data_IF_483189679765
#
_entry.id   IF_483189679765
#
_cell.length_a   1.000
_cell.length_b   1.000
_cell.length_c   1.000
_cell.angle_alpha   90.00
_cell.angle_beta   90.00
_cell.angle_gamma   90.00
#
_symmetry.space_group_name_H-M   'P 1'
#
loop_
_entity.id
_entity.type
_entity.pdbx_description
1 polymer ?
#
# COMPACT_ATOMS: atom_id res chain seq x y z
N UNK A 1 -0.91 14.60 8.08
CA UNK A 1 -0.43 13.77 9.42
C UNK A 1 0.80 13.78 8.99
N UNK A 2 1.77 13.76 10.04
CA UNK A 2 3.25 13.71 10.32
C UNK A 2 3.66 12.34 10.93
N UNK A 3 3.88 11.58 10.38
CA UNK A 3 4.60 9.92 10.99
C UNK A 3 6.39 10.30 11.28
N UNK A 4 6.69 10.21 12.29
CA UNK A 4 8.03 10.13 12.53
C UNK A 4 8.48 8.40 12.76
N UNK A 5 9.85 8.17 12.11
CA UNK A 5 10.42 6.68 12.45
C UNK A 5 11.43 7.16 13.58
N UNK A 6 11.34 6.41 14.59
CA UNK A 6 12.58 6.20 15.81
C UNK A 6 13.74 5.67 15.00
N UNK A 7 15.23 6.07 15.14
CA UNK A 7 16.38 5.38 15.47
C UNK A 7 16.26 3.80 15.32
N UNK A 8 15.52 3.27 16.39
CA UNK A 8 15.06 2.29 17.01
C UNK A 8 14.16 1.63 16.29
N UNK A 9 13.83 1.76 15.24
CA UNK A 9 12.69 1.47 13.93
C UNK A 9 11.28 1.46 14.64
N UNK A 10 11.22 1.70 15.68
CA UNK A 10 9.64 2.21 16.01
C UNK A 10 9.03 3.26 15.25
N UNK A 11 7.36 3.04 14.60
CA UNK A 11 6.69 4.12 14.06
C UNK A 11 5.84 5.26 14.82
N UNK A 12 5.79 6.48 14.98
CA UNK A 12 5.21 7.52 15.75
C UNK A 12 4.43 8.07 14.74
N UNK A 13 3.02 8.36 15.04
CA UNK A 13 2.52 9.66 14.63
C UNK A 13 1.90 10.74 16.15
N UNK A 14 2.93 12.22 15.16
CA UNK A 14 2.82 13.26 16.08
C UNK A 14 1.30 13.82 15.86
N UNK A 15 1.23 14.03 17.03
CA UNK A 15 -0.36 14.66 17.70
C UNK A 15 -0.32 16.17 17.46
N UNK A 16 0.58 16.55 18.34
CA UNK A 16 0.96 18.31 18.86
C UNK A 16 2.13 18.58 18.71
N UNK A 17 2.52 19.69 19.50
CA UNK A 17 3.49 19.97 20.26
C UNK A 17 2.49 21.00 21.26
N UNK A 18 3.28 20.73 23.11
CA UNK A 18 3.01 21.60 23.85
C UNK A 18 3.76 21.76 24.84
N UNK A 19 3.26 23.29 25.65
CA UNK A 19 4.08 23.83 26.35
C UNK A 19 4.16 23.01 27.83
N UNK A 20 4.94 22.50 28.54
CA UNK A 20 4.97 22.17 30.01
C UNK A 20 4.19 23.55 30.47
N UNK A 21 3.12 23.28 31.73
CA UNK A 21 2.76 24.37 32.50
C UNK A 21 4.00 24.78 33.37
N UNK A 22 4.36 24.00 34.16
CA UNK A 22 5.36 24.17 35.23
C UNK A 22 6.89 24.61 34.44
N UNK A 23 7.12 23.95 33.36
CA UNK A 23 8.56 23.90 33.24
C UNK A 23 9.27 24.94 32.03
N UNK A 24 7.67 25.47 31.49
CA UNK A 24 7.98 26.44 30.55
C UNK A 24 8.53 25.86 29.01
N UNK A 25 8.94 24.24 29.51
CA UNK A 25 9.71 23.88 28.05
C UNK A 25 8.74 23.42 27.09
N UNK A 26 9.05 23.10 25.47
CA UNK A 26 8.29 22.84 24.60
C UNK A 26 8.17 21.37 24.70
N UNK A 27 6.69 20.48 24.80
CA UNK A 27 6.97 19.15 24.81
C UNK A 27 6.65 18.73 23.24
N UNK A 28 7.03 17.21 22.75
CA UNK A 28 6.08 16.57 21.44
C UNK A 28 5.46 15.51 21.99
N UNK A 29 4.29 15.75 21.89
CA UNK A 29 2.97 14.35 22.05
C UNK A 29 2.92 13.85 20.58
N UNK A 30 3.24 12.37 21.08
CA UNK A 30 2.87 11.52 19.78
C UNK A 30 2.44 9.89 20.31
N UNK A 31 1.96 9.29 19.34
CA UNK A 31 1.56 7.86 19.28
C UNK A 31 1.97 6.64 19.23
N UNK A 32 2.79 5.67 19.71
CA UNK A 32 3.00 4.39 18.53
C UNK A 32 2.09 3.88 17.96
N UNK A 33 2.34 3.35 16.41
CA UNK A 33 2.31 3.42 15.95
C UNK A 33 1.97 1.89 15.59
N UNK A 34 2.61 1.17 16.88
CA UNK A 34 2.24 -0.70 17.24
C UNK A 34 2.64 -0.85 18.70
N UNK A 35 1.87 -1.81 19.35
CA UNK A 35 1.68 -2.59 20.10
C UNK A 35 0.41 -2.31 20.82
N UNK A 36 -0.01 -1.60 22.01
CA UNK A 36 -0.73 -1.24 22.84
C UNK A 36 -1.00 0.34 22.00
N UNK A 37 0.01 1.12 21.27
CA UNK A 37 -0.07 2.13 21.01
C UNK A 37 -0.79 3.19 22.08
N UNK A 38 0.26 3.12 22.54
CA UNK A 38 0.45 4.63 23.79
C UNK A 38 0.61 5.52 23.40
N UNK A 39 0.56 6.92 23.96
CA UNK A 39 0.34 7.98 23.45
C UNK A 39 2.13 8.38 24.70
N UNK A 40 2.59 9.49 24.11
CA UNK A 40 4.03 9.55 25.16
C UNK A 40 4.10 11.37 24.97
N UNK A 41 4.93 11.81 25.62
CA UNK A 41 5.97 13.29 24.90
C UNK A 41 6.80 13.07 25.72
N UNK A 42 7.55 13.82 24.90
CA UNK A 42 9.01 14.14 25.24
C UNK A 42 9.30 15.35 25.15
N UNK A 43 10.36 16.24 25.66
CA UNK A 43 11.17 17.70 25.38
C UNK A 43 11.23 17.48 23.79
N UNK A 44 10.67 18.81 23.04
CA UNK A 44 10.92 18.88 21.62
C UNK A 44 12.56 18.98 21.07
N UNK A 45 13.32 19.68 22.33
CA UNK A 45 14.99 19.45 21.28
C UNK A 45 15.08 18.06 21.48
N UNK A 46 14.63 16.71 22.51
CA UNK A 46 14.80 15.37 22.38
C UNK A 46 14.39 14.93 21.40
N UNK A 47 13.22 15.44 21.15
CA UNK A 47 12.21 14.20 19.84
C UNK A 47 13.04 14.99 18.57
N UNK A 48 13.64 16.26 18.49
CA UNK A 48 14.00 16.77 17.27
C UNK A 48 15.78 16.71 16.81
N UNK A 49 16.26 15.87 17.94
CA UNK A 49 17.40 16.04 18.40
C UNK A 49 18.08 14.83 17.62
N UNK A 50 19.88 14.85 17.66
CA UNK A 50 20.29 13.49 17.85
C UNK A 50 20.59 12.59 18.19
N UNK A 51 20.93 11.55 17.79
CA UNK A 51 21.77 10.51 19.06
C UNK A 51 23.06 10.15 17.95
N UNK A 52 23.81 9.67 19.51
CA UNK A 52 24.99 9.03 18.31
C UNK A 52 24.59 7.87 18.50
N UNK A 53 24.99 6.78 17.16
CA UNK A 53 24.97 5.42 17.23
C UNK A 53 26.39 5.04 17.23
N UNK A 54 26.75 3.84 17.45
CA UNK A 54 28.60 3.61 16.89
C UNK A 54 29.27 4.78 16.33
N UNK A 55 29.44 6.21 16.98
CA UNK A 55 29.95 7.04 16.39
C UNK A 55 29.21 7.74 15.68
N UNK A 56 28.45 7.31 14.73
CA UNK A 56 27.45 8.49 13.80
C UNK A 56 26.19 9.14 14.55
N UNK A 57 26.14 10.63 14.27
CA UNK A 57 25.14 10.96 14.77
C UNK A 57 23.60 10.81 13.33
N UNK A 58 22.81 10.35 14.04
CA UNK A 58 21.60 10.74 13.41
C UNK A 58 20.55 11.14 14.01
N UNK A 59 19.02 11.19 13.19
CA UNK A 59 18.11 12.05 13.53
C UNK A 59 17.60 10.97 14.88
N UNK A 60 17.00 11.33 16.11
CA UNK A 60 16.21 10.55 16.74
C UNK A 60 14.69 10.33 16.34
N UNK A 61 14.40 10.56 15.89
CA UNK A 61 13.42 10.46 14.69
C UNK A 61 13.32 11.87 13.13
N UNK A 62 12.85 10.25 12.46
CA UNK A 62 13.50 10.96 11.06
C UNK A 62 11.49 10.75 10.37
N UNK A 63 11.13 12.07 9.77
CA UNK A 63 9.89 11.99 9.37
C UNK A 63 9.55 11.25 8.48
N UNK A 64 8.71 10.78 8.13
CA UNK A 64 8.60 9.94 7.02
C UNK A 64 7.33 10.07 6.18
N UNK A 65 7.70 10.47 4.97
CA UNK A 65 7.06 10.51 3.52
C UNK A 65 5.83 9.29 3.25
N UNK A 66 4.87 9.22 3.43
CA UNK A 66 3.74 8.24 2.57
C UNK A 66 2.55 7.89 3.82
N UNK A 67 1.89 6.78 3.28
CA UNK A 67 0.88 6.16 4.35
C UNK A 67 1.34 4.56 5.02
N UNK A 68 1.52 5.00 6.08
CA UNK A 68 2.02 3.81 6.73
C UNK A 68 1.26 2.15 6.26
N UNK A 69 1.79 1.37 5.82
CA UNK A 69 1.42 0.05 5.76
C UNK A 69 1.80 -0.49 6.33
N UNK A 70 1.41 -1.47 7.12
CA UNK A 70 1.72 -2.77 7.54
C UNK A 70 1.83 -3.92 6.91
N UNK A 71 2.65 -5.07 7.15
CA UNK A 71 3.23 -5.67 6.58
C UNK A 71 3.52 -6.76 7.37
N UNK A 72 2.73 -8.17 6.99
CA UNK A 72 2.95 -9.42 8.00
C UNK A 72 3.41 -10.24 6.89
N UNK A 73 4.26 -11.35 7.09
CA UNK A 73 4.62 -12.14 6.81
C UNK A 73 3.47 -13.31 6.64
N UNK A 74 3.62 -13.97 5.60
CA UNK A 74 2.51 -15.27 6.22
C UNK A 74 3.41 -16.50 5.55
N UNK A 75 4.61 -16.11 4.67
CA UNK A 75 5.96 -17.33 4.67
C UNK A 75 7.41 -16.65 4.93
N UNK A 76 8.25 -17.21 5.30
CA UNK A 76 9.43 -16.95 5.77
C UNK A 76 10.17 -16.72 4.59
N UNK A 77 9.69 -17.03 3.25
CA UNK A 77 10.33 -16.54 1.84
C UNK A 77 9.66 -15.29 1.21
N UNK A 78 8.43 -15.01 2.43
CA UNK A 78 8.38 -13.47 1.89
C UNK A 78 9.33 -12.07 1.39
N UNK A 79 8.93 -11.39 0.54
CA UNK A 79 9.74 -10.23 0.21
C UNK A 79 8.94 -9.09 0.25
N UNK A 80 9.32 -8.18 0.89
CA UNK A 80 8.96 -7.07 1.16
C UNK A 80 8.91 -6.51 -0.11
N UNK A 81 7.62 -5.78 -0.50
CA UNK A 81 7.52 -5.35 -2.03
C UNK A 81 9.03 -3.91 -1.72
N UNK A 82 9.28 -3.42 -3.39
CA UNK A 82 10.06 -2.84 -3.49
C UNK A 82 10.06 -1.95 -4.56
N UNK A 83 10.30 -0.72 -5.22
CA UNK A 83 10.63 -0.10 -6.54
C UNK A 83 12.10 -0.34 -6.87
N UNK A 84 11.72 -0.51 -8.14
CA UNK A 84 13.40 -0.27 -8.86
C UNK A 84 13.84 0.86 -8.55
N UNK A 85 13.41 1.74 -8.62
CA UNK A 85 13.79 3.57 -8.35
C UNK A 85 13.24 3.82 -7.74
N UNK A 86 13.47 5.22 -7.14
CA UNK A 86 12.59 5.73 -6.10
C UNK A 86 11.21 6.45 -6.44
N UNK A 87 11.31 6.86 -7.86
CA UNK A 87 10.25 7.56 -8.53
C UNK A 87 9.03 6.64 -9.39
N UNK A 88 9.54 5.17 -9.38
CA UNK A 88 8.69 4.15 -9.80
C UNK A 88 7.41 4.51 -8.95
N UNK A 89 6.16 5.04 -9.84
CA UNK A 89 4.83 4.69 -9.27
C UNK A 89 4.86 3.11 -8.39
N UNK A 90 4.22 1.90 -8.74
CA UNK A 90 4.37 0.88 -7.59
C UNK A 90 5.58 0.15 -7.60
N UNK A 91 5.28 -1.00 -6.33
CA UNK A 91 6.14 -1.23 -5.82
C UNK A 91 6.03 -2.94 -6.05
N UNK A 92 7.23 -3.64 -6.44
CA UNK A 92 7.59 -4.90 -7.26
C UNK A 92 6.96 -6.06 -5.83
N UNK A 93 6.00 -7.19 -6.81
CA UNK A 93 6.14 -8.36 -5.93
C UNK A 93 6.20 -9.72 -6.22
N UNK A 94 7.17 -10.51 -5.54
CA UNK A 94 7.54 -11.54 -5.84
C UNK A 94 7.00 -12.79 -5.59
N UNK A 95 6.56 -13.98 -6.66
CA UNK A 95 6.11 -15.34 -6.28
C UNK A 95 6.79 -16.02 -5.11
N UNK A 96 6.15 -16.32 -3.86
CA UNK A 96 6.86 -17.63 -3.02
C UNK A 96 6.48 -18.69 -3.13
N UNK A 97 5.59 -18.56 -3.65
CA UNK A 97 4.58 -20.07 -4.26
C UNK A 97 3.61 -20.47 -5.34
N UNK A 98 4.06 -21.39 -5.91
CA UNK A 98 2.80 -21.56 -7.05
C UNK A 98 2.26 -22.90 -7.05
N UNK A 99 0.77 -22.91 -7.19
CA UNK A 99 -0.09 -24.43 -7.57
C UNK A 99 -0.63 -24.16 -8.49
N UNK A 100 -1.41 -25.06 -9.65
CA UNK A 100 -2.36 -25.09 -10.69
C UNK A 100 -3.55 -25.68 -9.40
N UNK A 101 -4.63 -24.72 -9.69
CA UNK A 101 -5.50 -24.89 -9.31
C UNK A 101 -6.83 -24.75 -9.94
N UNK A 102 -6.78 -25.21 -11.75
CA UNK A 102 -7.54 -25.88 -12.38
C UNK A 102 -6.32 -25.99 -13.42
N UNK A 103 -6.73 -26.71 -14.77
CA UNK A 103 -5.87 -26.53 -15.81
C UNK A 103 -5.50 -25.42 -16.43
N UNK A 104 -4.07 -25.34 -16.49
CA UNK A 104 -3.72 -24.14 -17.03
C UNK A 104 -3.81 -22.56 -16.58
N UNK A 105 -4.20 -22.61 -15.08
CA UNK A 105 -5.15 -22.12 -14.13
C UNK A 105 -3.58 -22.20 -13.06
N UNK A 106 -3.12 -21.14 -12.44
CA UNK A 106 -1.68 -21.30 -11.69
C UNK A 106 -2.20 -19.64 -10.55
N UNK A 107 -2.01 -20.32 -9.61
CA UNK A 107 -2.21 -19.29 -8.10
C UNK A 107 -0.76 -19.44 -7.90
N UNK A 108 -0.32 -17.82 -7.41
CA UNK A 108 1.11 -17.62 -6.91
C UNK A 108 0.76 -16.90 -5.62
N UNK A 109 1.25 -17.33 -4.61
CA UNK A 109 1.38 -16.47 -3.30
C UNK A 109 2.73 -15.94 -3.56
N UNK A 110 2.38 -14.65 -2.48
CA UNK A 110 2.95 -13.15 -2.71
C UNK A 110 3.63 -13.58 -0.85
N UNK A 111 3.17 -14.36 0.05
CA UNK A 111 4.11 -14.68 1.16
C UNK A 111 3.65 -13.40 2.30
N UNK A 112 2.73 -13.24 2.11
CA UNK A 112 2.39 -12.02 2.57
C UNK A 112 0.83 -11.36 2.73
N UNK A 113 0.62 -10.66 4.15
CA UNK A 113 -0.50 -9.84 3.93
C UNK A 113 -0.54 -8.25 4.30
N UNK A 114 -1.19 -7.41 3.93
CA UNK A 114 -1.09 -5.73 3.89
C UNK A 114 -2.36 -4.98 4.81
N UNK A 115 -2.23 -4.43 5.61
CA UNK A 115 -2.98 -3.80 6.00
C UNK A 115 -2.36 -2.37 6.08
N UNK A 116 -3.42 -1.16 5.83
CA UNK A 116 -3.08 0.20 5.93
C UNK A 116 -3.63 0.71 7.39
N UNK A 117 -2.38 1.49 7.94
CA UNK A 117 -2.25 1.99 9.29
C UNK A 117 -3.90 3.02 9.35
N UNK A 118 -4.70 2.95 9.30
CA UNK A 118 -5.60 4.22 8.85
C UNK A 118 -6.37 4.58 10.63
N UNK A 119 -5.87 4.46 11.31
CA UNK A 119 -6.72 5.37 12.57
C UNK A 119 -7.26 6.20 12.55
N UNK A 120 -7.03 7.01 11.77
CA UNK A 120 -7.79 8.97 11.35
C UNK A 120 -8.29 9.15 9.58
N UNK A 121 -8.57 7.20 9.55
CA UNK A 121 -9.25 7.89 7.96
C UNK A 121 -10.53 8.95 7.77
N UNK A 122 -10.60 9.27 7.01
CA UNK A 122 -11.60 10.22 6.35
C UNK A 122 -12.59 9.77 5.90
N UNK A 123 -13.32 9.34 6.98
CA UNK A 123 -15.21 8.84 6.86
C UNK A 123 -15.52 8.71 5.34
N UNK A 124 -15.08 9.72 4.12
CA UNK A 124 -15.52 9.89 2.77
C UNK A 124 -14.58 9.23 1.80
N UNK A 125 -13.39 8.81 2.80
CA UNK A 125 -12.08 8.74 1.27
C UNK A 125 -12.09 6.73 1.58
N UNK A 126 -12.35 6.02 0.55
CA UNK A 126 -11.68 4.55 0.66
C UNK A 126 -10.19 4.50 0.31
N UNK A 127 -9.40 3.58 0.94
CA UNK A 127 -8.85 2.99 -0.09
C UNK A 127 -8.54 1.42 -0.17
N UNK A 128 -7.86 1.08 -1.15
CA UNK A 128 -6.99 -0.07 -1.41
C UNK A 128 -5.96 -0.34 -2.05
N UNK A 129 -5.34 -1.74 -2.10
CA UNK A 129 -4.06 -1.57 -3.15
C UNK A 129 -4.55 -2.50 -4.61
N UNK A 130 -3.83 -2.16 -5.46
CA UNK A 130 -4.38 -2.35 -6.51
C UNK A 130 -3.30 -2.89 -7.07
N UNK A 131 -3.51 -4.13 -7.38
CA UNK A 131 -2.44 -4.93 -8.17
C UNK A 131 -2.35 -5.17 -9.65
N UNK A 132 -1.51 -4.94 -10.96
CA UNK A 132 -1.14 -5.01 -12.33
C UNK A 132 -0.31 -6.20 -12.70
N UNK A 133 -0.07 -6.33 -13.86
CA UNK A 133 1.06 -6.88 -14.36
C UNK A 133 2.19 -5.76 -14.29
N UNK A 134 3.20 -6.79 -14.52
CA UNK A 134 4.68 -6.07 -15.23
C UNK A 134 4.25 -5.86 -16.57
N UNK A 135 5.25 -4.53 -16.87
CA UNK A 135 5.26 -4.67 -18.10
C UNK A 135 6.14 -5.71 -18.93
N UNK A 136 6.57 -6.23 -18.50
CA UNK A 136 7.61 -7.69 -19.05
C UNK A 136 6.28 -9.14 -19.09
N UNK A 137 5.14 -9.01 -18.80
CA UNK A 137 4.26 -10.48 -18.83
C UNK A 137 4.14 -10.72 -20.55
N UNK A 138 4.38 -9.92 -21.23
CA UNK A 138 4.17 -9.94 -22.45
C UNK A 138 5.47 -11.63 -23.56
N UNK A 139 6.14 -11.17 -22.41
CA UNK A 139 7.43 -12.29 -22.32
C UNK A 139 7.21 -13.66 -21.77
N UNK A 140 6.09 -13.96 -21.46
CA UNK A 140 5.06 -15.39 -20.53
C UNK A 140 4.35 -15.35 -21.50
N UNK A 141 4.14 -16.74 -20.78
CA UNK A 141 2.18 -17.15 -21.79
C UNK A 141 1.37 -16.92 -20.86
N UNK A 142 1.25 -15.96 -20.03
CA UNK A 142 0.42 -16.18 -18.87
C UNK A 142 -0.41 -14.44 -19.22
N UNK A 143 -1.87 -14.34 -18.71
CA UNK A 143 -2.67 -13.58 -18.53
C UNK A 143 -3.15 -13.55 -17.29
N UNK A 144 -3.35 -12.22 -16.54
CA UNK A 144 -3.37 -12.36 -15.31
C UNK A 144 -5.43 -12.33 -15.11
N UNK A 145 -6.06 -13.01 -14.12
CA UNK A 145 -6.95 -13.63 -14.56
C UNK A 145 -8.29 -12.10 -14.50
N UNK A 146 -8.24 -11.33 -13.04
CA UNK A 146 -8.85 -10.32 -13.21
C UNK A 146 -8.34 -9.05 -14.03
N UNK A 147 -7.67 -9.19 -14.80
CA UNK A 147 -7.26 -8.12 -15.26
C UNK A 147 -6.38 -6.97 -14.22
N UNK A 148 -6.54 -6.71 -13.02
CA UNK A 148 -6.52 -5.87 -12.64
C UNK A 148 -6.93 -6.59 -10.63
N UNK A 149 -6.28 -6.62 -10.06
CA UNK A 149 -6.55 -7.12 -8.51
C UNK A 149 -6.64 -6.16 -7.79
N UNK A 150 -8.14 -5.67 -7.13
CA UNK A 150 -8.11 -5.35 -6.15
C UNK A 150 -8.16 -5.77 -4.32
N UNK A 151 -7.58 -5.19 -3.60
CA UNK A 151 -6.93 -5.92 -2.50
C UNK A 151 -7.58 -4.47 -1.26
N UNK A 152 -8.54 -4.90 -0.75
CA UNK A 152 -9.78 -4.36 0.14
C UNK A 152 -8.78 -3.78 1.65
N UNK A 153 -8.83 -2.54 1.97
CA UNK A 153 -7.84 -2.11 2.86
C UNK A 153 -8.15 -3.53 4.79
N UNK A 154 -10.18 -3.80 4.76
CA UNK A 154 -10.16 -4.84 5.48
C UNK A 154 -9.70 -6.04 5.36
N UNK A 155 -9.02 -6.82 4.10
CA UNK A 155 -8.58 -8.10 4.17
C UNK A 155 -7.31 -8.17 4.77
N UNK A 156 -7.31 -9.03 5.54
CA UNK A 156 -5.76 -9.35 6.28
C UNK A 156 -5.15 -10.78 5.63
N UNK A 157 -5.84 -11.15 4.48
CA UNK A 157 -5.29 -12.21 4.56
C UNK A 157 -3.84 -12.16 3.23
N UNK A 158 -3.54 -13.59 3.47
CA UNK A 158 -1.98 -13.72 2.14
C UNK A 158 -2.60 -13.41 0.95
N UNK A 159 -2.19 -12.00 0.37
CA UNK A 159 -1.63 -12.02 -1.10
C UNK A 159 -2.00 -13.20 -2.44
N UNK A 160 -2.25 -13.30 -2.85
CA UNK A 160 -1.93 -14.02 -4.29
C UNK A 160 -2.58 -13.55 -5.48
N UNK A 161 -2.05 -14.10 -6.52
CA UNK A 161 -2.22 -13.58 -7.99
C UNK A 161 -2.82 -14.90 -8.77
N UNK A 162 -3.89 -14.74 -9.37
CA UNK A 162 -3.70 -16.06 -10.47
C UNK A 162 -4.05 -15.64 -11.56
N UNK A 163 -3.27 -16.46 -12.53
CA UNK A 163 -2.86 -16.56 -14.07
C UNK A 163 -3.52 -17.42 -14.75
N UNK A 164 -3.95 -17.15 -16.27
CA UNK A 164 -4.25 -18.19 -16.85
C UNK A 164 -2.72 -18.32 -18.21
N UNK A 165 -2.74 -19.24 -17.96
CA UNK A 165 -1.33 -19.50 -19.05
C UNK A 165 -1.83 -20.25 -20.41
N UNK A 166 -2.04 -19.35 -21.14
CA UNK A 166 -2.94 -19.08 -22.62
C UNK A 166 -2.73 -20.11 -23.75
N UNK A 167 -0.84 -19.45 -23.38
CA UNK A 167 0.01 -19.91 -24.50
C UNK A 167 0.89 -20.83 -24.08
N UNK A 168 0.79 -22.19 -24.02
CA UNK A 168 1.20 -23.15 -23.38
C UNK A 168 2.85 -23.11 -23.57
N UNK A 169 3.57 -23.06 -24.94
CA UNK A 169 4.60 -22.99 -25.85
C UNK A 169 5.49 -21.80 -25.29
N UNK A 170 4.65 -20.76 -24.29
CA UNK A 170 5.85 -19.97 -23.57
C UNK A 170 6.00 -20.05 -22.74
N UNK A 171 7.16 -19.70 -21.71
CA UNK A 171 7.59 -19.97 -20.29
C UNK A 171 6.12 -19.15 -19.29
N UNK A 172 5.93 -19.83 -18.01
CA UNK A 172 5.01 -19.33 -16.81
C UNK A 172 5.84 -18.88 -16.12
N UNK A 173 5.43 -17.87 -15.35
CA UNK A 173 5.99 -17.51 -14.05
C UNK A 173 6.60 -18.52 -13.02
N UNK A 174 7.29 -18.55 -12.43
CA UNK A 174 8.35 -19.14 -11.17
C UNK A 174 8.51 -18.83 -9.96
N UNK A 175 8.33 -19.57 -9.01
CA UNK A 175 8.64 -18.82 -7.53
C UNK A 175 10.21 -18.41 -7.52
N UNK A 176 9.93 -17.10 -7.00
CA UNK A 176 11.36 -16.09 -7.67
C UNK A 176 10.98 -14.77 -8.20
N UNK A 177 10.01 -15.09 -9.29
CA UNK A 177 9.77 -13.94 -10.42
C UNK A 177 9.42 -13.02 -9.93
N UNK A 178 9.28 -11.84 -10.36
CA UNK A 178 8.34 -10.84 -10.17
C UNK A 178 7.43 -11.02 -11.16
N UNK A 179 6.13 -11.28 -10.33
CA UNK A 179 5.36 -11.31 -10.71
C UNK A 179 3.99 -9.88 -11.66
N UNK A 180 3.85 -9.79 -10.13
CA UNK A 180 2.68 -8.43 -10.26
C UNK A 180 3.56 -7.41 -9.73
N UNK A 181 2.86 -5.76 -9.61
CA UNK A 181 3.42 -4.65 -9.20
C UNK A 181 1.94 -4.39 -8.18
N UNK A 182 1.90 -3.32 -7.71
CA UNK A 182 1.27 -2.44 -6.94
C UNK A 182 1.08 -1.25 -6.40
N UNK A 183 0.17 -0.25 -6.45
CA UNK A 183 0.50 0.87 -5.61
C UNK A 183 -0.97 0.98 -4.89
N UNK A 184 -0.99 2.10 -3.94
CA UNK A 184 -2.01 2.19 -2.94
C UNK A 184 -2.77 3.47 -4.01
N UNK A 185 -4.35 3.05 -4.01
CA UNK A 185 -4.98 3.70 -4.41
C UNK A 185 -6.15 4.62 -3.51
N UNK A 186 -7.02 5.71 -3.61
CA UNK A 186 -7.93 6.29 -2.98
C UNK A 186 -8.82 6.62 -4.00
N UNK A 187 -10.12 6.63 -3.47
CA UNK A 187 -11.91 6.85 -3.99
C UNK A 187 -12.54 7.65 -3.19
N UNK A 188 -13.19 8.06 -3.72
CA UNK A 188 -14.52 8.91 -2.84
C UNK A 188 -15.24 7.61 -2.29
N UNK A 189 -16.18 7.88 -1.30
CA UNK A 189 -17.21 6.80 -0.84
C UNK A 189 -18.47 7.61 -1.45
N UNK A 190 -19.26 6.92 -2.41
CA UNK A 190 -20.43 7.20 -3.04
C UNK A 190 -21.62 6.71 -1.82
N UNK A 191 -22.60 7.85 -2.32
CA UNK A 191 -23.93 7.92 -1.51
C UNK A 191 -24.95 7.47 -2.96
N UNK A 192 -25.53 6.69 -3.39
CA UNK A 192 -26.31 6.52 -3.81
C UNK A 192 -27.53 6.76 -3.95
N UNK A 193 -28.37 7.76 -4.66
CA UNK A 193 -29.79 8.54 -4.52
C UNK A 193 -30.23 7.86 -5.63
N UNK A 194 -31.49 7.16 -5.19
CA UNK A 194 -32.44 7.17 -6.61
C UNK A 194 -32.81 8.47 -7.43
N UNK A 195 -33.04 8.66 -8.15
CA UNK A 195 -33.95 9.65 -8.96
C UNK A 195 -34.34 9.21 -10.30
N UNK A 196 -35.89 9.56 -10.81
CA UNK A 196 -36.15 9.22 -11.77
C UNK A 196 -35.65 9.87 -13.15
N UNK A 197 -34.92 10.64 -13.37
CA UNK A 197 -34.33 11.72 -14.07
C UNK A 197 -32.86 12.27 -13.48
N UNK A 198 -32.19 11.37 -14.65
CA UNK A 198 -30.91 12.79 -14.35
C UNK A 198 -30.48 13.88 -15.31
N UNK A 199 -29.70 14.65 -14.92
CA UNK A 199 -29.02 15.46 -15.38
C UNK A 199 -28.89 15.90 -16.95
N UNK A 200 -29.41 16.58 -17.75
CA UNK A 200 -29.49 16.43 -18.76
C UNK A 200 -27.75 17.40 -19.28
N UNK A 201 -26.94 16.56 -19.79
CA UNK A 201 -25.75 16.87 -20.76
C UNK A 201 -25.18 17.16 -22.53
N UNK A 202 -24.62 17.21 -22.71
CA UNK A 202 -24.25 17.37 -24.01
C UNK A 202 -24.24 16.16 -24.43
N UNK A 203 -23.68 15.05 -23.76
CA UNK A 203 -23.07 13.53 -24.65
C UNK A 203 -24.18 12.58 -24.22
N UNK A 204 -25.48 13.22 -23.83
CA UNK A 204 -26.38 12.14 -23.04
C UNK A 204 -26.52 10.72 -23.29
N UNK A 205 -26.49 9.87 -24.18
CA UNK A 205 -26.31 8.45 -23.77
C UNK A 205 -25.58 8.17 -24.93
N UNK A 206 -24.93 8.66 -25.58
CA UNK A 206 -24.09 8.49 -26.97
C UNK A 206 -23.05 7.73 -25.98
N UNK A 207 -23.04 6.65 -26.62
CA UNK A 207 -21.38 5.70 -25.94
C UNK A 207 -21.28 4.98 -27.25
N UNK A 208 -20.07 3.94 -26.95
CA UNK A 208 -19.88 2.56 -28.18
C UNK A 208 -19.05 3.27 -29.47
N UNK A 209 -18.08 4.51 -29.08
CA UNK A 209 -17.75 5.19 -30.48
C UNK A 209 -18.51 5.91 -31.49
N UNK A 210 -19.64 6.93 -30.66
CA UNK A 210 -20.43 7.58 -31.07
C UNK A 210 -19.66 9.11 -31.29
N UNK A 211 -18.88 9.55 -31.04
CA UNK A 211 -17.76 10.52 -30.92
C UNK A 211 -17.21 10.07 -32.39
N UNK A 212 -16.81 8.75 -32.96
CA UNK A 212 -15.93 8.97 -33.91
C UNK A 212 -16.71 8.51 -35.61
N UNK A 213 -17.99 8.92 -35.30
CA UNK A 213 -18.51 9.51 -36.58
C UNK A 213 -18.10 11.03 -37.05
N UNK A 214 -17.52 11.30 -38.33
CA UNK A 214 -16.98 12.35 -38.86
C UNK A 214 -18.30 12.43 -39.62
#
# INVERSE_FOLDING_TARGET
EKIYRHFKGGYYRFITEVTNSETQEKEVVYQALYGEHKVWNRPADMFYGKVNVDGVEIDRFTEVVGVPVLFKKTSENAIMPSKAHDDDFCYDCYAVSEEEIAPNVWKYGLGFALQIENRNKPADISRCFTFRCRSSIWKTGMILSNCEGTVDDPYTGEISAVFYHVFPNMPRYKVGDKIVQFHLEASDNIMFVETDKLNETERGDNGYGSSDKK
#
